data_IF_193043443622
#
_entry.id   IF_193043443622
#
_cell.length_a   1.000
_cell.length_b   1.000
_cell.length_c   1.000
_cell.angle_alpha   90.00
_cell.angle_beta   90.00
_cell.angle_gamma   90.00
#
_symmetry.space_group_name_H-M   'P 1'
#
loop_
_entity.id
_entity.type
_entity.pdbx_description
1 polymer ?
#
# COMPACT_ATOMS: atom_id res chain seq x y z
N UNK A 1 -8.36 18.60 -22.79
CA UNK A 1 -8.42 17.30 -21.99
C UNK A 1 -7.79 17.44 -20.73
N UNK A 2 -7.71 16.86 -19.88
CA UNK A 2 -7.00 17.42 -18.13
C UNK A 2 -6.06 16.09 -18.40
N UNK A 3 -4.15 16.82 -17.81
CA UNK A 3 -3.46 15.83 -18.15
C UNK A 3 -3.48 15.06 -16.45
N UNK A 4 -3.38 13.85 -16.51
CA UNK A 4 -3.37 13.15 -14.98
C UNK A 4 -1.88 12.42 -14.82
N UNK A 5 -0.53 12.92 -15.22
CA UNK A 5 0.56 12.41 -15.65
C UNK A 5 1.10 12.57 -14.09
N UNK A 6 1.00 13.52 -13.54
CA UNK A 6 1.85 13.65 -11.96
C UNK A 6 1.07 12.43 -11.13
N UNK A 7 -0.11 12.25 -11.42
CA UNK A 7 -1.25 10.70 -10.22
C UNK A 7 -0.80 10.08 -10.82
N UNK A 8 -0.67 9.57 -12.11
CA UNK A 8 -0.19 8.45 -12.21
C UNK A 8 1.17 7.63 -12.14
N UNK A 9 2.38 9.12 -12.27
CA UNK A 9 3.61 8.79 -11.47
C UNK A 9 3.47 8.38 -10.23
N UNK A 10 2.68 9.08 -9.36
CA UNK A 10 2.59 8.63 -8.13
C UNK A 10 2.36 7.51 -7.54
N UNK A 11 1.04 6.98 -8.63
CA UNK A 11 0.24 5.61 -8.14
C UNK A 11 0.97 4.59 -8.49
N UNK A 12 2.00 4.61 -9.49
CA UNK A 12 3.00 3.66 -9.90
C UNK A 12 4.19 3.79 -9.10
N UNK A 13 5.09 4.77 -8.96
CA UNK A 13 5.56 4.98 -8.01
C UNK A 13 5.57 4.14 -6.35
N UNK A 14 3.81 4.52 -5.81
CA UNK A 14 3.89 3.94 -4.80
C UNK A 14 3.77 2.40 -4.93
N UNK A 15 3.25 1.66 -5.95
CA UNK A 15 3.54 0.54 -6.30
C UNK A 15 4.57 -0.37 -6.50
N UNK A 16 5.37 0.31 -6.92
CA UNK A 16 7.24 -0.14 -7.12
C UNK A 16 8.15 -0.30 -6.12
N UNK A 17 7.61 1.05 -4.99
CA UNK A 17 7.94 0.85 -3.49
C UNK A 17 7.43 -0.12 -2.46
N UNK A 18 6.25 -0.23 -3.38
CA UNK A 18 5.54 -1.67 -2.10
C UNK A 18 5.43 -2.69 -2.44
N UNK A 19 6.22 -3.07 -4.01
CA UNK A 19 6.46 -4.82 -3.99
C UNK A 19 7.84 -4.70 -3.82
N UNK A 20 8.61 -3.44 -3.62
CA UNK A 20 9.99 -3.88 -3.07
C UNK A 20 9.97 -3.84 -1.42
N UNK A 21 9.27 -3.81 -0.99
CA UNK A 21 8.90 -3.51 0.25
C UNK A 21 9.23 -4.86 1.33
N UNK A 22 9.56 -5.14 2.39
CA UNK A 22 8.82 -6.23 3.63
C UNK A 22 8.40 -5.95 4.90
N UNK A 23 8.00 -6.56 5.44
CA UNK A 23 7.42 -6.45 6.82
C UNK A 23 8.20 -5.58 7.53
N UNK A 24 8.83 -5.32 7.53
CA UNK A 24 9.83 -4.33 8.06
C UNK A 24 9.56 -2.49 8.15
N UNK A 25 9.72 -2.80 6.33
CA UNK A 25 9.53 -1.67 5.72
C UNK A 25 8.17 -1.14 5.25
N UNK A 26 7.06 -1.63 5.04
CA UNK A 26 6.09 -1.55 4.47
C UNK A 26 5.52 -0.07 4.85
N UNK A 27 5.33 -0.27 6.38
CA UNK A 27 4.77 0.63 7.27
C UNK A 27 5.23 2.13 6.88
N UNK A 28 6.34 2.28 6.52
CA UNK A 28 6.84 3.53 6.20
C UNK A 28 6.77 4.02 4.71
N UNK A 29 6.38 2.65 3.54
CA UNK A 29 6.16 2.97 2.47
C UNK A 29 4.87 3.43 2.22
N UNK A 30 3.63 2.91 3.10
CA UNK A 30 2.70 3.40 3.06
C UNK A 30 1.81 4.80 3.63
N UNK A 31 3.18 5.41 4.56
CA UNK A 31 3.06 6.37 5.61
C UNK A 31 3.69 7.51 4.40
N UNK A 32 4.36 7.30 3.23
CA UNK A 32 5.13 8.41 2.51
C UNK A 32 3.82 8.68 1.10
N UNK A 33 3.10 7.42 1.16
CA UNK A 33 2.29 7.73 -0.26
C UNK A 33 0.62 8.23 0.52
N UNK A 34 0.56 8.04 1.38
CA UNK A 34 -0.63 8.20 1.95
C UNK A 34 -0.90 9.52 2.90
N UNK A 35 -2.16 10.14 3.34
CA UNK A 35 -2.22 10.90 4.51
C UNK A 35 -2.42 9.99 5.57
N UNK A 36 -1.96 11.12 7.01
CA UNK A 36 -2.00 10.50 8.01
C UNK A 36 -3.50 9.67 8.22
N UNK A 37 -4.19 10.61 7.73
CA UNK A 37 -5.76 10.22 8.42
C UNK A 37 -6.14 9.10 6.98
N UNK A 38 -5.91 8.91 6.13
CA UNK A 38 -7.01 8.39 5.03
C UNK A 38 -7.07 6.82 5.90
N UNK A 39 -8.56 6.90 4.66
CA UNK A 39 -9.50 5.68 5.51
C UNK A 39 -9.20 4.74 4.41
N UNK A 40 -9.12 3.74 5.15
CA UNK A 40 -8.87 2.02 3.99
C UNK A 40 -10.44 1.41 4.15
N UNK A 41 -11.12 1.11 3.39
CA UNK A 41 -11.99 0.24 3.06
C UNK A 41 -11.71 -1.49 2.53
N UNK A 42 -11.32 -2.46 3.70
CA UNK A 42 -11.24 -3.44 3.46
C UNK A 42 -12.07 -4.55 3.61
N UNK A 43 -11.96 -5.64 3.04
CA UNK A 43 -12.74 -6.64 3.27
C UNK A 43 -13.19 -7.05 4.62
N UNK A 44 -14.17 -8.00 5.31
CA UNK A 44 -13.68 -8.78 6.22
C UNK A 44 -12.70 -9.93 6.27
N UNK A 45 -11.85 -10.02 7.38
CA UNK A 45 -11.83 -9.62 8.23
C UNK A 45 -11.24 -8.35 8.86
N UNK A 46 -10.80 -7.50 7.78
CA UNK A 46 -10.00 -6.51 8.00
C UNK A 46 -10.82 -4.98 8.54
N UNK A 47 -11.89 -5.19 8.06
CA UNK A 47 -12.92 -4.11 7.85
C UNK A 47 -11.86 -2.70 7.94
N UNK A 48 -12.61 -1.72 8.08
CA UNK A 48 -12.29 0.00 7.77
C UNK A 48 -11.07 0.14 8.80
N UNK A 49 -9.83 0.61 8.31
CA UNK A 49 -8.93 0.97 9.21
C UNK A 49 -8.14 2.73 9.06
N UNK A 50 -8.11 2.99 10.11
CA UNK A 50 -7.94 4.96 10.09
C UNK A 50 -6.11 5.03 10.09
N UNK A 51 -5.77 5.38 8.83
CA UNK A 51 -4.32 6.00 9.04
C UNK A 51 -3.30 4.24 8.28
N UNK A 52 -2.30 5.27 8.04
CA UNK A 52 -1.36 4.44 7.21
C UNK A 52 -0.82 3.16 8.22
N UNK A 53 -0.21 3.44 9.46
CA UNK A 53 0.16 2.57 10.30
C UNK A 53 -0.89 1.12 10.60
N UNK A 54 -2.23 1.52 11.02
CA UNK A 54 -3.30 0.52 11.06
C UNK A 54 -3.48 0.13 9.75
N UNK A 55 -3.04 -0.29 8.62
CA UNK A 55 -3.68 -0.50 7.22
C UNK A 55 -1.67 -1.37 6.93
N UNK A 56 -0.77 -0.87 7.35
CA UNK A 56 0.26 -1.76 7.98
C UNK A 56 -0.11 -2.77 8.75
N UNK A 57 -0.01 -2.74 9.89
CA UNK A 57 -0.31 -3.50 10.86
C UNK A 57 -1.10 -5.20 10.69
N UNK A 58 -2.57 -4.44 10.15
CA UNK A 58 -3.66 -5.29 9.83
C UNK A 58 -3.26 -6.02 9.10
N UNK A 59 -3.27 -5.42 8.07
CA UNK A 59 -2.91 -6.01 6.35
C UNK A 59 -1.52 -6.66 6.01
N UNK A 60 -0.88 -5.65 5.73
CA UNK A 60 0.93 -6.03 5.04
C UNK A 60 1.71 -6.62 6.12
N UNK A 61 1.69 -6.33 7.11
CA UNK A 61 2.81 -6.95 7.73
C UNK A 61 2.33 -8.41 7.73
N UNK A 62 1.34 -8.67 8.54
CA UNK A 62 1.22 -10.20 8.52
C UNK A 62 0.88 -10.79 7.14
N UNK A 63 1.10 -10.11 5.92
CA UNK A 63 0.76 -10.44 4.71
C UNK A 63 2.42 -10.83 4.10
N UNK A 64 2.83 -9.98 4.10
CA UNK A 64 4.67 -9.81 3.58
C UNK A 64 5.93 -10.77 4.44
N UNK A 65 5.02 -11.18 5.62
CA UNK A 65 5.59 -12.19 6.73
C UNK A 65 5.39 -13.44 6.49
N UNK A 66 3.87 -13.52 5.99
CA UNK A 66 3.69 -14.88 5.61
C UNK A 66 4.08 -15.55 4.00
N UNK A 67 4.06 -14.31 3.57
CA UNK A 67 4.42 -14.71 1.99
C UNK A 67 5.84 -14.13 1.28
N UNK A 68 6.55 -14.56 0.67
CA UNK A 68 7.63 -14.15 -0.19
C UNK A 68 7.71 -13.53 -1.62
N UNK A 69 8.11 -13.07 -2.11
CA UNK A 69 8.68 -12.63 -3.61
C UNK A 69 6.93 -12.07 -3.87
N UNK A 70 6.00 -11.44 -3.36
CA UNK A 70 4.82 -10.80 -3.57
C UNK A 70 4.95 -10.02 -5.24
N UNK A 71 4.41 -9.77 -6.36
CA UNK A 71 4.46 -9.19 -7.29
C UNK A 71 2.97 -8.66 -7.76
N UNK A 72 2.70 -7.53 -8.19
CA UNK A 72 1.41 -7.20 -8.99
C UNK A 72 1.46 -7.36 -10.20
N UNK A 73 0.54 -7.71 -10.72
CA UNK A 73 0.54 -8.05 -12.43
C UNK A 73 -0.68 -6.73 -12.86
N UNK A 74 0.45 -5.64 -13.51
CA UNK A 74 -0.20 -4.46 -14.13
C UNK A 74 -0.47 -4.90 -15.36
N UNK A 75 -0.38 -6.07 -16.34
CA UNK A 75 -0.45 -6.62 -17.55
C UNK A 75 -2.07 -7.34 -17.29
N UNK A 76 -2.98 -6.79 -16.54
CA UNK A 76 -4.03 -7.76 -15.94
C UNK A 76 -5.31 -6.71 -15.69
#
# INVERSE_FOLDING_TARGET
MKSYQNQKSLILSFYDELEAANADSVGKVISQFTNPDFQWYGVYPFNEQNGGDAVAEVFWIPFLSAWSNVQRRQDV
#
